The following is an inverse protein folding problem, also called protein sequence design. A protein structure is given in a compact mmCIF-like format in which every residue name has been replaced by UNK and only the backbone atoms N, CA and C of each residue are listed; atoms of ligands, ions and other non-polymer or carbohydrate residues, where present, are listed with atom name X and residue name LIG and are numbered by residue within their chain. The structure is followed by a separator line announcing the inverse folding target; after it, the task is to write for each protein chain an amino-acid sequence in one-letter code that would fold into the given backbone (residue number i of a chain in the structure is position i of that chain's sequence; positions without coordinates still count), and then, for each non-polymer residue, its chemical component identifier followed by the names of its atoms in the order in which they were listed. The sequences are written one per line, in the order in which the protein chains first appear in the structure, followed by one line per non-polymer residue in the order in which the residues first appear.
data_IF_123341439972
#
_entry.id   IF_123341439972
#
_cell.length_a   1.000
_cell.length_b   1.000
_cell.length_c   1.000
_cell.angle_alpha   90.00
_cell.angle_beta   90.00
_cell.angle_gamma   90.00
#
_symmetry.space_group_name_H-M   'P 1'
#
loop_
_entity.id
_entity.type
_entity.pdbx_description
1 polymer ?
#
# COMPACT_ATOMS: atom_id res chain seq x y z
N UNK A 1 8.00 63.65 -25.45
CA UNK A 1 9.19 63.05 -24.13
C UNK A 1 8.30 62.46 -23.18
N UNK A 2 6.86 62.57 -22.69
CA UNK A 2 6.28 61.61 -21.95
C UNK A 2 6.16 60.39 -22.09
N UNK A 3 6.01 59.67 -23.14
CA UNK A 3 5.86 58.45 -23.33
C UNK A 3 6.82 57.44 -22.75
N UNK A 4 7.86 57.73 -22.64
CA UNK A 4 9.14 56.93 -21.86
C UNK A 4 9.15 57.00 -20.50
N UNK A 5 8.43 57.71 -19.95
CA UNK A 5 8.05 57.78 -18.40
C UNK A 5 6.78 56.77 -17.82
N UNK A 6 6.45 57.13 -18.38
CA UNK A 6 4.99 56.08 -18.32
C UNK A 6 5.21 54.35 -18.61
N UNK A 7 5.78 54.22 -19.65
CA UNK A 7 6.27 52.50 -19.87
C UNK A 7 7.36 52.16 -18.66
N UNK A 8 8.23 53.08 -18.08
CA UNK A 8 8.97 52.74 -16.98
C UNK A 8 8.10 52.35 -15.74
N UNK A 9 7.12 53.34 -15.55
CA UNK A 9 6.44 53.01 -14.23
C UNK A 9 5.69 51.94 -14.63
N UNK A 10 5.28 51.46 -15.60
CA UNK A 10 4.56 50.23 -16.20
C UNK A 10 5.49 49.36 -15.83
N UNK A 11 6.77 49.10 -16.29
CA UNK A 11 7.36 47.97 -16.17
C UNK A 11 7.69 47.93 -14.54
N UNK A 12 8.18 48.83 -13.60
CA UNK A 12 8.11 48.83 -12.34
C UNK A 12 6.95 48.24 -11.85
N UNK A 13 5.73 48.60 -12.09
CA UNK A 13 4.77 48.16 -11.16
C UNK A 13 4.71 46.51 -11.65
N UNK A 14 4.62 46.29 -12.99
CA UNK A 14 4.64 44.55 -13.52
C UNK A 14 5.65 43.97 -12.50
N UNK A 15 7.04 44.44 -12.44
CA UNK A 15 8.26 43.48 -11.42
C UNK A 15 7.84 43.85 -9.92
N UNK A 16 7.40 44.46 -9.97
CA UNK A 16 6.84 45.01 -8.59
C UNK A 16 5.14 43.79 -7.78
N UNK A 17 4.67 43.54 -9.25
CA UNK A 17 3.54 42.48 -9.27
C UNK A 17 3.88 40.95 -9.17
N UNK A 18 5.00 40.86 -10.18
CA UNK A 18 5.38 39.67 -10.29
C UNK A 18 6.43 39.00 -9.14
N UNK A 19 7.27 39.90 -8.30
CA UNK A 19 7.53 39.95 -7.37
C UNK A 19 6.17 39.39 -5.96
N UNK A 20 5.40 40.24 -5.57
CA UNK A 20 4.08 39.79 -5.35
C UNK A 20 3.50 38.41 -5.15
N UNK A 21 3.39 38.09 -6.53
CA UNK A 21 3.24 36.96 -7.05
C UNK A 21 3.69 35.82 -6.94
N UNK A 22 5.10 36.00 -6.79
CA UNK A 22 6.14 35.12 -6.31
C UNK A 22 6.16 34.61 -5.17
N UNK A 23 5.81 36.10 -4.16
CA UNK A 23 6.13 35.57 -2.58
C UNK A 23 4.79 35.06 -2.36
N UNK A 24 3.38 35.59 -2.73
CA UNK A 24 2.20 34.54 -2.33
C UNK A 24 2.30 33.33 -2.92
N UNK A 25 3.01 32.94 -3.85
CA UNK A 25 3.14 31.56 -4.55
C UNK A 25 4.18 30.64 -3.46
N UNK A 26 5.33 31.15 -2.92
CA UNK A 26 6.12 30.57 -2.33
C UNK A 26 5.40 30.62 -0.98
N UNK A 27 4.43 31.49 -0.27
CA UNK A 27 3.40 31.30 1.20
C UNK A 27 2.47 30.16 0.91
N UNK A 28 1.94 29.93 -0.62
CA UNK A 28 1.21 29.46 -0.47
C UNK A 28 1.11 27.73 -0.63
N UNK A 29 3.05 27.70 -1.28
CA UNK A 29 3.98 26.34 -1.04
C UNK A 29 4.11 25.90 0.25
N UNK A 30 4.82 26.88 1.01
CA UNK A 30 4.68 26.43 2.42
C UNK A 30 3.49 25.80 3.10
N UNK A 31 2.37 27.19 3.17
CA UNK A 31 1.41 26.17 3.79
C UNK A 31 0.70 25.32 3.16
N UNK A 32 1.09 24.66 2.22
CA UNK A 32 0.18 23.33 1.43
C UNK A 32 1.72 22.03 2.03
N UNK A 33 3.02 22.60 2.31
CA UNK A 33 3.80 21.83 2.68
C UNK A 33 3.41 21.30 4.26
N UNK A 34 3.17 22.74 5.03
CA UNK A 34 2.59 22.33 6.35
C UNK A 34 1.27 21.42 6.73
N UNK A 35 0.86 21.70 5.62
CA UNK A 35 -0.95 21.25 5.42
C UNK A 35 -1.21 19.83 5.01
N UNK A 36 -0.01 19.35 4.63
CA UNK A 36 -0.04 17.61 4.13
C UNK A 36 0.39 17.22 5.32
N UNK A 37 1.27 17.29 6.29
CA UNK A 37 1.60 15.91 7.81
C UNK A 37 0.13 16.52 8.80
N UNK A 38 -0.65 17.41 8.73
CA UNK A 38 -1.61 17.38 9.01
C UNK A 38 -3.03 16.20 8.79
N UNK A 39 -3.67 16.85 7.28
CA UNK A 39 -3.74 16.11 6.39
C UNK A 39 -3.72 14.71 6.85
N UNK A 40 -2.50 14.17 6.54
CA UNK A 40 -1.69 12.58 6.83
C UNK A 40 -2.32 12.43 8.41
N UNK A 41 -2.26 12.79 9.09
CA UNK A 41 -2.74 12.81 10.32
C UNK A 41 -3.82 12.84 10.35
N UNK A 42 -5.06 13.33 9.85
CA UNK A 42 -6.71 13.77 10.27
C UNK A 42 -7.34 12.50 8.82
N UNK A 43 -6.28 11.86 8.07
CA UNK A 43 -6.93 10.94 7.20
C UNK A 43 -6.20 9.16 8.08
N UNK A 44 -5.24 9.63 8.87
CA UNK A 44 -5.09 8.38 9.53
C UNK A 44 -6.41 8.29 10.47
N UNK A 45 -6.93 8.99 10.82
CA UNK A 45 -8.00 9.15 12.39
C UNK A 45 -8.99 8.76 11.21
N UNK A 46 -9.51 9.66 10.05
CA UNK A 46 -10.30 9.11 9.23
C UNK A 46 -10.52 7.82 9.27
N UNK A 47 -9.37 7.19 8.75
CA UNK A 47 -9.48 5.43 8.56
C UNK A 47 -10.32 4.95 10.25
N UNK A 48 -9.75 5.39 10.99
CA UNK A 48 -10.45 4.49 12.14
C UNK A 48 -12.24 4.17 12.29
N UNK A 49 -12.43 4.04 11.66
CA UNK A 49 -14.09 4.15 11.43
C UNK A 49 -13.90 2.47 10.54
N UNK A 50 -12.98 1.73 9.82
CA UNK A 50 -13.21 0.74 8.84
C UNK A 50 -11.83 0.11 9.02
N UNK A 51 -10.62 0.39 9.60
CA UNK A 51 -9.51 -0.11 9.18
C UNK A 51 -8.36 0.75 10.42
N UNK A 52 -7.28 -0.31 10.47
CA UNK A 52 -6.14 0.34 11.11
C UNK A 52 -4.41 0.00 10.65
N UNK A 53 -3.75 0.92 11.27
CA UNK A 53 -2.37 0.94 10.14
C UNK A 53 -1.46 0.18 11.47
N UNK A 54 -0.56 -0.76 11.27
CA UNK A 54 0.13 -1.48 11.85
C UNK A 54 1.78 -0.92 11.35
N UNK A 55 2.66 -0.01 12.26
CA UNK A 55 3.64 0.08 11.65
C UNK A 55 4.52 -1.10 11.03
N UNK A 56 5.50 -0.89 10.07
CA UNK A 56 6.17 -1.94 10.16
C UNK A 56 7.73 -1.43 9.57
N UNK A 57 8.96 -2.79 8.89
CA UNK A 57 10.11 -2.31 9.05
C UNK A 57 10.81 -2.08 8.39
N UNK A 58 9.94 -2.78 6.81
CA UNK A 58 10.28 -2.80 5.31
C UNK A 58 9.66 -1.32 4.61
N UNK A 59 9.88 -1.00 3.80
CA UNK A 59 9.60 -0.53 2.44
C UNK A 59 7.95 -0.66 1.96
N UNK A 60 7.87 -1.76 2.59
CA UNK A 60 6.64 -2.20 1.96
C UNK A 60 5.20 -2.30 2.54
N UNK A 61 4.06 -2.72 2.30
CA UNK A 61 2.66 -2.33 2.62
C UNK A 61 1.71 -3.67 2.17
N UNK A 62 1.49 -4.67 3.42
CA UNK A 62 0.60 -5.49 2.96
C UNK A 62 -0.50 -4.86 4.08
N UNK A 63 -1.99 -4.97 2.69
CA UNK A 63 -3.14 -5.14 2.71
C UNK A 63 -3.73 -5.95 3.06
N UNK A 64 -4.12 -6.21 3.91
CA UNK A 64 -5.37 -7.33 4.61
C UNK A 64 -6.79 -6.64 5.01
N UNK A 65 -7.85 -6.63 4.01
CA UNK A 65 -9.06 -6.17 4.40
C UNK A 65 -10.39 -6.95 5.07
N UNK A 66 -9.89 -8.24 5.52
CA UNK A 66 -10.46 -8.76 6.77
C UNK A 66 -9.87 -9.25 8.47
N UNK A 67 -8.84 -8.04 8.12
CA UNK A 67 -7.84 -8.25 9.69
C UNK A 67 -8.85 -7.72 10.60
N UNK A 68 -9.89 -7.08 10.29
CA UNK A 68 -10.63 -6.68 11.49
C UNK A 68 -12.37 -7.34 12.07
N UNK A 69 -12.48 -8.36 11.22
CA UNK A 69 -13.16 -9.07 11.16
C UNK A 69 -13.15 -10.46 12.34
N UNK A 70 -14.31 -10.57 13.25
CA UNK A 70 -14.07 -11.31 14.32
C UNK A 70 -13.89 -13.06 13.66
N UNK A 71 -12.85 -13.78 13.99
CA UNK A 71 -12.94 -15.10 13.57
C UNK A 71 -12.18 -15.31 12.48
N UNK A 72 -11.89 -14.16 11.44
CA UNK A 72 -10.72 -13.77 10.75
C UNK A 72 -9.31 -14.20 10.69
N UNK A 73 -9.17 -15.60 10.32
CA UNK A 73 -7.87 -16.33 10.15
C UNK A 73 -6.58 -15.38 10.34
N UNK A 74 -6.09 -14.78 9.67
CA UNK A 74 -5.49 -13.84 9.58
C UNK A 74 -5.19 -12.61 10.55
N UNK A 75 -6.38 -12.66 10.65
CA UNK A 75 -6.75 -11.13 11.89
C UNK A 75 -5.79 -11.91 13.85
N UNK A 76 -6.69 -13.08 13.76
CA UNK A 76 -5.75 -14.51 15.00
C UNK A 76 -4.29 -14.31 14.74
N UNK A 77 -4.28 -14.84 13.21
CA UNK A 77 -2.63 -14.98 13.20
C UNK A 77 -1.71 -13.62 13.07
N UNK A 78 -1.94 -12.02 12.91
CA UNK A 78 -1.53 -11.23 13.19
C UNK A 78 -1.32 -10.53 14.34
N UNK A 79 -2.24 -10.92 15.62
CA UNK A 79 -2.14 -10.05 16.69
C UNK A 79 -1.31 -11.19 17.40
N UNK A 80 -1.44 -12.84 16.80
CA UNK A 80 -0.20 -13.78 18.08
C UNK A 80 1.03 -13.35 18.09
N UNK A 81 1.36 -13.08 16.81
CA UNK A 81 3.00 -12.45 16.09
C UNK A 81 3.39 -11.46 16.43
N UNK A 82 2.44 -10.37 16.71
CA UNK A 82 2.82 -9.26 17.78
C UNK A 82 3.86 -9.41 19.03
N UNK A 83 4.76 -8.15 19.03
CA UNK A 83 5.27 -8.64 20.32
C UNK A 83 6.56 -10.00 20.31
N UNK A 84 6.57 -10.99 19.36
CA UNK A 84 7.38 -11.64 19.15
C UNK A 84 8.98 -11.54 18.79
N UNK A 85 9.50 -9.97 18.29
CA UNK A 85 10.43 -9.84 17.66
C UNK A 85 10.65 -9.80 16.65
N UNK A 86 9.79 -10.36 15.82
CA UNK A 86 10.05 -10.66 14.39
C UNK A 86 9.68 -9.28 13.39
N UNK A 87 10.32 -9.50 12.26
CA UNK A 87 10.35 -7.82 11.61
C UNK A 87 9.43 -8.20 10.33
N UNK A 88 8.80 -7.50 10.08
CA UNK A 88 7.31 -7.82 9.15
C UNK A 88 7.36 -6.18 8.31
N UNK A 89 6.28 -6.06 7.07
CA UNK A 89 6.26 -5.13 6.33
C UNK A 89 5.08 -3.97 7.01
N UNK A 90 5.02 -3.15 6.81
CA UNK A 90 3.58 -2.47 7.45
C UNK A 90 2.16 -2.63 7.07
N UNK A 91 1.62 -2.92 7.91
CA UNK A 91 0.36 -3.58 7.82
C UNK A 91 -0.88 -2.80 7.85
N UNK A 92 -1.98 -2.76 7.01
CA UNK A 92 -3.16 -2.28 6.80
C UNK A 92 -4.16 -3.33 6.81
N UNK A 93 -4.49 -3.17 7.88
CA UNK A 93 -5.85 -3.97 8.63
C UNK A 93 -7.05 -3.11 8.22
N UNK A 94 -8.09 -4.65 7.66
CA UNK A 94 -9.72 -3.51 7.12
C UNK A 94 -10.56 -4.16 7.93
N UNK A 95 -11.92 -4.21 8.15
CA UNK A 95 -13.24 -5.12 7.90
C UNK A 95 -14.03 -4.90 6.63
N UNK A 96 -13.56 -4.92 5.51
CA UNK A 96 -14.30 -4.71 4.50
C UNK A 96 -13.54 -5.66 3.12
N UNK A 97 -14.40 -6.81 3.09
CA UNK A 97 -13.66 -7.85 2.63
C UNK A 97 -14.37 -8.20 1.22
N UNK A 98 -15.17 -7.02 1.01
CA UNK A 98 -15.74 -6.97 -0.19
C UNK A 98 -15.27 -5.77 -1.49
N UNK A 99 -14.20 -5.13 -0.68
CA UNK A 99 -13.13 -4.56 -1.38
C UNK A 99 -14.08 -2.77 -1.58
N UNK A 100 -14.83 -2.30 -1.25
CA UNK A 100 -15.49 -1.55 -1.25
C UNK A 100 -15.30 -0.08 -2.13
N UNK A 101 -15.56 0.87 -2.90
CA UNK A 101 -14.65 1.76 -3.28
C UNK A 101 -13.90 2.78 -2.51
N UNK A 102 -14.96 3.02 -1.32
CA UNK A 102 -14.70 4.06 -0.75
C UNK A 102 -13.41 3.15 0.64
N UNK A 103 -13.12 2.12 0.59
CA UNK A 103 -12.24 1.40 1.72
C UNK A 103 -10.84 1.04 0.65
N UNK A 104 -11.05 0.93 -0.58
CA UNK A 104 -9.87 1.31 -1.79
C UNK A 104 -9.29 2.12 -1.52
N UNK A 105 -10.36 3.30 -2.05
CA UNK A 105 -9.47 4.91 -1.80
C UNK A 105 -9.19 5.39 -0.99
N UNK A 106 -9.57 4.82 0.44
CA UNK A 106 -8.61 5.59 1.53
C UNK A 106 -7.42 4.69 1.72
N UNK A 107 -7.48 3.49 1.26
CA UNK A 107 -5.65 2.51 1.22
C UNK A 107 -4.79 2.90 -0.14
N UNK A 108 -5.62 3.57 -1.02
CA UNK A 108 -4.88 4.65 -2.31
C UNK A 108 -4.23 5.84 -1.39
N UNK A 109 -4.93 6.67 -0.83
CA UNK A 109 -4.62 7.81 -0.10
C UNK A 109 -3.37 7.49 0.86
N UNK A 110 -3.68 6.08 1.64
CA UNK A 110 -2.49 5.65 3.23
C UNK A 110 -1.35 5.89 1.56
N UNK A 111 -1.86 4.97 0.61
CA UNK A 111 0.18 4.19 -0.39
C UNK A 111 0.61 5.41 -0.71
N UNK A 112 -0.48 6.67 -1.30
CA UNK A 112 0.01 7.98 -1.77
C UNK A 112 0.86 8.87 -0.97
N UNK A 113 0.31 8.87 0.22
CA UNK A 113 0.58 9.79 1.50
C UNK A 113 2.27 9.48 2.09
N UNK A 114 2.89 7.92 1.15
CA UNK A 114 4.00 7.49 1.75
C UNK A 114 4.28 7.89 3.56
N UNK A 115 3.87 7.21 4.60
CA UNK A 115 3.68 7.34 5.67
C UNK A 115 5.29 7.57 5.97
N UNK A 116 5.34 8.68 6.72
CA UNK A 116 6.75 8.67 6.91
C UNK A 116 7.99 9.49 6.08
N UNK A 117 7.24 9.72 5.13
CA UNK A 117 8.26 10.23 3.94
C UNK A 117 8.93 9.01 2.88
N UNK A 118 9.16 7.69 3.51
CA UNK A 118 9.90 6.24 2.86
C UNK A 118 8.91 6.10 1.72
N UNK A 119 10.20 5.88 0.89
CA UNK A 119 9.62 5.81 -0.66
C UNK A 119 8.83 3.88 -0.37
N UNK A 120 7.89 3.71 -0.93
CA UNK A 120 7.29 2.63 -0.77
C UNK A 120 7.42 1.55 -1.93
N UNK A 121 8.59 0.79 -2.10
CA UNK A 121 8.79 -0.28 -2.48
C UNK A 121 7.46 -1.67 -3.34
N UNK A 122 7.39 -1.88 -2.75
CA UNK A 122 5.65 -2.80 -2.83
C UNK A 122 4.39 -2.62 -1.55
N UNK A 123 3.32 -3.35 -2.46
CA UNK A 123 2.18 -3.23 -1.96
C UNK A 123 1.92 -4.29 -2.27
N UNK A 124 1.31 -5.15 -1.50
CA UNK A 124 0.71 -6.50 -1.35
C UNK A 124 -1.04 -6.72 -0.68
N UNK A 125 -1.74 -7.02 -1.64
CA UNK A 125 -2.66 -7.43 -1.07
C UNK A 125 -3.00 -9.15 -0.65
N UNK A 126 -3.17 -9.36 0.77
CA UNK A 126 -2.70 -10.58 1.60
C UNK A 126 -4.44 -10.87 1.69
N UNK A 127 -4.36 -12.12 1.33
CA UNK A 127 -6.04 -13.06 1.52
C UNK A 127 -6.13 -13.91 1.76
N UNK A 128 -7.06 -14.69 2.39
CA UNK A 128 -7.27 -15.83 2.48
C UNK A 128 -8.81 -16.72 2.09
N UNK A 129 -8.78 -17.80 1.29
CA UNK A 129 -9.71 -18.47 0.65
C UNK A 129 -9.96 -19.87 1.53
N UNK A 130 -11.21 -20.37 1.38
CA UNK A 130 -11.30 -21.98 1.59
C UNK A 130 -11.03 -22.98 -0.06
N UNK A 131 -9.86 -23.19 0.09
CA UNK A 131 -9.41 -23.67 -1.31
C UNK A 131 -9.79 -24.63 -1.18
N UNK A 132 -10.00 -25.89 -2.95
CA UNK A 132 -10.71 -27.14 -2.98
C UNK A 132 -9.05 -27.90 -2.10
N UNK A 133 -10.10 -29.45 -1.47
CA UNK A 133 -9.06 -30.14 -0.57
C UNK A 133 -8.21 -30.78 -0.81
N UNK A 134 -8.35 -30.70 -2.40
CA UNK A 134 -6.86 -31.27 -3.38
C UNK A 134 -5.32 -30.52 -3.19
N UNK A 135 -6.11 -29.30 -2.89
CA UNK A 135 -4.50 -27.88 -2.79
C UNK A 135 -4.55 -27.92 -1.35
N UNK A 136 -5.96 -27.51 -0.24
CA UNK A 136 -5.57 -26.60 0.47
C UNK A 136 -4.90 -27.39 1.98
N UNK A 137 -4.57 -28.68 1.57
CA UNK A 137 -3.35 -29.30 2.73
C UNK A 137 -2.10 -29.71 2.55
N UNK A 138 -1.59 -28.89 1.23
CA UNK A 138 -0.02 -28.61 0.87
C UNK A 138 1.24 -27.28 0.87
N UNK A 139 0.59 -26.47 1.68
CA UNK A 139 1.22 -25.29 2.02
C UNK A 139 1.32 -24.26 0.51
N UNK A 140 0.13 -24.56 0.17
CA UNK A 140 -0.21 -23.60 -1.06
C UNK A 140 -0.71 -22.31 -0.80
N UNK A 141 -0.04 -21.53 -1.89
CA UNK A 141 -0.01 -19.82 -1.73
C UNK A 141 -0.72 -20.03 -3.17
N UNK A 142 -1.46 -19.13 -3.36
CA UNK A 142 -2.07 -18.40 -4.99
C UNK A 142 -1.17 -17.23 -4.61
N UNK A 143 -0.43 -16.93 -5.96
CA UNK A 143 -0.11 -15.84 -6.52
C UNK A 143 -1.36 -15.01 -7.69
N UNK A 144 -1.81 -13.81 -7.86
CA UNK A 144 -3.14 -13.32 -8.42
C UNK A 144 -2.05 -12.44 -9.30
N UNK A 145 -1.98 -12.83 -10.28
CA UNK A 145 -1.29 -12.61 -11.86
C UNK A 145 -2.03 -11.43 -12.77
N UNK A 146 -3.35 -11.37 -12.51
CA UNK A 146 -4.36 -10.84 -13.57
C UNK A 146 -3.86 -9.30 -13.79
N UNK A 147 -3.37 -8.68 -12.40
CA UNK A 147 -3.37 -7.18 -11.99
C UNK A 147 -1.53 -6.47 -11.36
N UNK A 148 -0.85 -7.75 -11.53
CA UNK A 148 0.45 -7.96 -11.26
C UNK A 148 1.26 -6.58 -11.78
N UNK A 149 1.83 -5.81 -11.01
CA UNK A 149 2.42 -4.45 -11.29
C UNK A 149 3.91 -4.38 -10.58
N UNK A 150 5.36 -4.42 -11.46
CA UNK A 150 6.40 -5.01 -10.86
C UNK A 150 7.23 -5.49 -11.78
N UNK A 151 9.01 -5.57 -11.68
CA UNK A 151 9.66 -6.10 -12.02
C UNK A 151 9.79 -8.00 -12.21
N UNK A 152 10.01 -8.34 -13.25
CA UNK A 152 9.34 -9.90 -13.22
C UNK A 152 10.47 -10.38 -12.29
N UNK A 153 12.20 -9.74 -11.98
CA UNK A 153 12.76 -10.27 -11.21
C UNK A 153 12.46 -9.98 -9.83
N UNK A 154 11.68 -9.09 -9.66
CA UNK A 154 10.80 -9.25 -7.66
C UNK A 154 10.30 -10.18 -7.72
N UNK A 155 9.36 -10.42 -8.43
CA UNK A 155 8.39 -11.30 -8.44
C UNK A 155 8.86 -12.61 -8.38
N UNK A 156 10.13 -13.19 -9.49
CA UNK A 156 10.91 -14.34 -9.09
C UNK A 156 11.71 -14.68 -7.83
N UNK A 157 12.33 -13.74 -7.17
CA UNK A 157 13.13 -13.39 -5.34
C UNK A 157 11.98 -14.27 -4.62
N UNK A 158 10.59 -12.82 -4.90
CA UNK A 158 9.55 -13.37 -3.41
C UNK A 158 9.42 -15.10 -3.77
N UNK A 159 9.40 -16.07 -5.40
CA UNK A 159 8.82 -17.19 -5.41
C UNK A 159 9.82 -18.13 -4.30
N UNK A 160 11.09 -17.46 -4.86
CA UNK A 160 12.12 -18.78 -4.52
C UNK A 160 12.24 -18.47 -3.04
N UNK A 161 11.62 -17.27 -2.36
CA UNK A 161 11.70 -17.29 -0.79
C UNK A 161 10.40 -17.73 -0.35
N UNK A 162 9.47 -17.56 -0.88
CA UNK A 162 8.37 -18.20 -0.31
C UNK A 162 8.42 -20.17 -0.53
N UNK A 163 9.18 -20.45 -1.97
CA UNK A 163 9.48 -21.88 -1.90
C UNK A 163 10.90 -22.12 -1.06
N UNK A 164 11.60 -21.52 0.04
CA UNK A 164 12.53 -21.97 0.82
C UNK A 164 11.82 -22.10 1.84
N UNK A 165 10.96 -21.20 2.39
CA UNK A 165 9.89 -21.79 3.70
C UNK A 165 8.96 -22.86 3.42
N UNK A 166 8.86 -23.29 2.20
CA UNK A 166 7.97 -24.84 1.76
C UNK A 166 6.81 -24.66 1.95
N UNK A 167 6.51 -23.14 1.11
CA UNK A 167 5.39 -23.11 0.17
C UNK A 167 5.29 -22.99 -0.81
N UNK A 168 4.25 -24.34 -1.25
CA UNK A 168 3.86 -24.49 -3.21
C UNK A 168 3.32 -23.42 -3.71
N UNK A 169 3.50 -22.91 -4.52
CA UNK A 169 3.10 -21.64 -5.25
C UNK A 169 2.36 -21.91 -6.47
N UNK A 170 0.95 -21.66 -6.76
CA UNK A 170 0.55 -21.67 -7.70
C UNK A 170 -0.06 -20.15 -8.22
N UNK A 171 -0.13 -20.07 -9.44
CA UNK A 171 -0.39 -18.91 -10.21
C UNK A 171 -1.80 -18.63 -10.24
N UNK A 172 -2.79 -17.59 -10.54
CA UNK A 172 -3.91 -17.79 -10.66
C UNK A 172 -4.30 -16.33 -11.61
N UNK A 173 -4.74 -16.20 -12.42
CA UNK A 173 -5.52 -15.26 -13.65
C UNK A 173 -6.72 -14.81 -13.36
N UNK A 174 -7.12 -15.11 -11.87
CA UNK A 174 -8.85 -14.09 -11.62
C UNK A 174 -9.58 -14.86 -10.54
N UNK A 175 -9.05 -16.02 -10.28
CA UNK A 175 -10.36 -17.30 -9.33
C UNK A 175 -10.29 -16.30 -8.34
N UNK A 176 -9.00 -16.70 -7.98
CA UNK A 176 -8.47 -16.48 -6.58
C UNK A 176 -7.37 -15.00 -6.52
N UNK A 177 -7.55 -14.73 -6.94
CA UNK A 177 -6.45 -13.37 -7.14
C UNK A 177 -7.24 -12.15 -7.75
N UNK A 178 -6.82 -10.94 -7.92
CA UNK A 178 -6.79 -10.29 -8.86
C UNK A 178 -8.56 -9.23 -8.32
N UNK A 179 -8.58 -8.72 -7.53
CA UNK A 179 -9.47 -7.91 -6.14
C UNK A 179 -9.45 -6.15 -6.90
N UNK A 180 -10.78 -5.32 -6.66
CA UNK A 180 -10.56 -3.88 -6.87
C UNK A 180 -9.09 -3.51 -6.52
N UNK A 181 -8.91 -3.85 -5.46
CA UNK A 181 -8.16 -3.40 -4.35
C UNK A 181 -6.37 -3.54 -5.23
N UNK A 182 -6.23 -4.53 -5.85
CA UNK A 182 -5.04 -4.93 -6.47
C UNK A 182 -5.12 -4.19 -7.98
N UNK A 183 -6.50 -4.24 -8.71
CA UNK A 183 -6.34 -3.67 -9.62
C UNK A 183 -6.46 -1.66 -9.64
N UNK A 184 -6.92 -1.24 -8.23
CA UNK A 184 -6.70 0.33 -7.95
C UNK A 184 -5.41 0.33 -8.44
N UNK A 185 -4.52 -0.21 -6.89
CA UNK A 185 -2.92 -0.22 -6.80
C UNK A 185 -2.28 -0.58 -7.83
N UNK A 186 -2.23 -0.92 -9.04
CA UNK A 186 -1.94 -1.23 -10.11
C UNK A 186 -2.19 -0.05 -10.88
N UNK A 187 -2.89 0.78 -10.87
CA UNK A 187 -3.47 2.05 -11.41
C UNK A 187 -2.40 2.71 -10.94
N UNK A 188 -2.29 3.09 -9.77
CA UNK A 188 -1.87 3.84 -8.96
C UNK A 188 -0.20 3.58 -9.26
N UNK A 189 -0.12 1.99 -9.25
CA UNK A 189 1.59 2.86 -9.25
C UNK A 189 2.38 2.78 -10.91
N UNK A 190 1.23 2.85 -11.89
CA UNK A 190 1.65 2.93 -13.16
C UNK A 190 1.87 4.47 -13.34
N UNK A 191 1.52 5.04 -12.74
CA UNK A 191 0.89 6.51 -12.03
C UNK A 191 2.52 7.47 -11.32
N UNK A 192 2.61 6.82 -10.27
CA UNK A 192 4.00 7.15 -9.33
C UNK A 192 4.96 6.40 -9.85
N UNK A 193 5.04 5.51 -10.58
CA UNK A 193 6.54 4.12 -11.00
C UNK A 193 6.70 4.15 -9.49
N UNK A 194 8.15 2.69 -9.92
CA UNK A 194 8.79 1.83 -8.99
C UNK A 194 7.95 1.05 -8.12
N UNK A 195 6.75 1.09 -7.88
CA UNK A 195 5.97 0.47 -7.06
C UNK A 195 5.80 -0.83 -7.44
N UNK A 196 6.11 -2.12 -6.56
CA UNK A 196 5.36 -3.45 -6.85
C UNK A 196 4.15 -3.56 -6.48
N UNK A 197 3.08 -4.21 -6.88
CA UNK A 197 1.57 -4.40 -7.02
C UNK A 197 1.53 -6.40 -6.94
N UNK A 198 0.74 -6.88 -5.92
CA UNK A 198 0.54 -8.04 -5.92
C UNK A 198 -0.51 -8.84 -5.05
N UNK A 199 -1.36 -9.36 -5.73
CA UNK A 199 -2.36 -10.15 -4.48
C UNK A 199 -1.71 -11.51 -4.16
N UNK A 200 -1.59 -11.67 -3.37
CA UNK A 200 -1.38 -12.79 -2.45
C UNK A 200 -3.01 -13.89 -1.74
N UNK A 201 -3.07 -14.91 -2.01
CA UNK A 201 -4.43 -15.34 -1.43
C UNK A 201 -3.71 -16.96 -0.66
N UNK A 202 -3.66 -17.01 0.43
CA UNK A 202 -3.80 -18.43 1.29
C UNK A 202 -4.63 -18.85 1.33
N UNK A 203 -4.04 -20.41 1.90
CA UNK A 203 -5.60 -21.22 2.29
C UNK A 203 -5.82 -21.15 3.55
N UNK A 204 -6.92 -21.49 4.20
CA UNK A 204 -7.67 -21.66 5.25
C UNK A 204 -6.70 -21.82 6.23
N UNK A 205 -6.20 -23.25 6.03
CA UNK A 205 -5.22 -23.96 6.95
C UNK A 205 -3.98 -23.06 7.29
N UNK A 206 -3.60 -22.37 5.81
CA UNK A 206 -2.21 -21.97 6.39
C UNK A 206 -2.41 -20.52 6.82
N UNK A 207 -3.67 -19.85 6.48
CA UNK A 207 -3.80 -18.89 7.49
C UNK A 207 -4.09 -19.09 8.74
N UNK A 208 -4.38 -20.08 9.20
CA UNK A 208 -4.45 -20.26 10.50
C UNK A 208 -3.55 -20.86 11.75
N UNK A 209 -2.24 -21.03 10.50
CA UNK A 209 -1.18 -21.44 11.21
C UNK A 209 -0.13 -20.40 11.28
N UNK A 210 -0.07 -19.59 12.46
CA UNK A 210 0.30 -18.43 12.90
C UNK A 210 2.05 -18.52 12.47
N UNK A 211 2.71 -19.49 12.93
CA UNK A 211 3.89 -19.39 12.16
C UNK A 211 4.35 -19.42 10.97
N UNK A 212 3.46 -20.36 10.37
CA UNK A 212 3.54 -20.44 8.92
C UNK A 212 3.42 -18.84 8.20
N UNK A 213 2.65 -18.14 8.67
CA UNK A 213 1.86 -16.86 8.14
C UNK A 213 3.03 -15.61 8.75
N UNK A 214 3.71 -15.90 9.84
CA UNK A 214 4.93 -15.29 10.25
C UNK A 214 5.76 -15.19 9.31
N UNK A 215 6.68 -16.04 8.75
CA UNK A 215 7.52 -16.47 7.84
C UNK A 215 7.12 -15.95 6.80
N UNK A 216 6.05 -16.04 6.10
CA UNK A 216 5.18 -15.65 4.81
C UNK A 216 5.63 -14.43 5.08
N UNK A 217 4.83 -13.53 6.09
CA UNK A 217 5.03 -12.08 6.26
C UNK A 217 6.84 -11.31 6.61
N UNK A 218 7.05 -12.25 7.08
CA UNK A 218 8.90 -11.69 7.31
C UNK A 218 9.98 -12.23 5.95
N UNK A 219 9.60 -13.31 4.95
CA UNK A 219 9.92 -13.86 3.40
C UNK A 219 9.40 -12.33 2.87
N UNK A 220 8.39 -11.21 3.23
CA UNK A 220 7.68 -10.00 2.46
C UNK A 220 9.09 -9.37 2.38
N UNK A 221 9.30 -9.06 3.16
CA UNK A 221 10.59 -7.91 3.72
C UNK A 221 11.54 -7.61 2.83
N UNK A 222 11.85 -8.39 1.84
CA UNK A 222 12.81 -8.67 0.95
C UNK A 222 12.63 -7.85 -0.34
N UNK A 223 11.27 -7.19 -0.49
CA UNK A 223 11.23 -6.64 -1.84
C UNK A 223 11.85 -5.52 -1.91
#
# INVERSE_FOLDING_TARGET
MSSLKDQRGILQELEKLESVLSGTFKKLSVINDHLRPLEHSLRAQEFSSSGSYVRGMSNGIVCILSALIKGDPLAISIESIKGTGRKFPAIIKGSDRSETNSTCESILKIVEGKPGGIPINYVINLRWANLPPVIDGRNVLIVGTRYYHGRKDALKKLYNQLQEIGCQILEDRGEFGGGLLTFKMTELAKKIGNITVLEITLSRHLAQDHERVADILESLTIL
#
